data_IF_319447845921
#
_entry.id   IF_319447845921
#
_cell.length_a   1.000
_cell.length_b   1.000
_cell.length_c   1.000
_cell.angle_alpha   90.00
_cell.angle_beta   90.00
_cell.angle_gamma   90.00
#
_symmetry.space_group_name_H-M   'P 1'
#
loop_
_entity.id
_entity.type
_entity.pdbx_description
1 polymer ?
#
# COMPACT_ATOMS: atom_id res chain seq x y z
N UNK A 1 -19.89 25.30 0.00
CA UNK A 1 -19.39 24.43 -1.86
C UNK A 1 -18.13 23.36 -1.32
N UNK A 2 -18.29 22.35 -1.62
CA UNK A 2 -16.59 21.51 -1.25
C UNK A 2 -16.08 22.28 -2.51
N UNK A 3 -14.74 22.60 -2.18
CA UNK A 3 -13.87 23.09 -2.99
C UNK A 3 -13.60 21.98 -4.30
N UNK A 4 -13.14 23.00 -5.56
CA UNK A 4 -13.36 21.98 -6.77
C UNK A 4 -12.02 20.96 -6.35
N UNK A 5 -12.86 19.59 -7.22
CA UNK A 5 -12.17 18.75 -6.75
C UNK A 5 -10.75 18.54 -7.44
N UNK A 6 -9.36 18.22 -6.61
CA UNK A 6 -8.25 18.52 -7.12
C UNK A 6 -8.43 17.71 -8.31
N UNK A 7 -7.34 18.54 -9.63
CA UNK A 7 -7.21 18.03 -10.78
C UNK A 7 -5.99 16.95 -10.42
N UNK A 8 -5.13 16.15 -9.83
CA UNK A 8 -4.42 15.39 -9.46
C UNK A 8 -4.37 13.85 -9.05
N UNK A 9 -3.73 13.16 -9.26
CA UNK A 9 -3.73 12.19 -8.75
C UNK A 9 -3.12 12.06 -7.47
N UNK A 10 -3.35 11.53 -6.26
CA UNK A 10 -3.01 11.14 -5.21
C UNK A 10 -1.21 11.26 -4.98
N UNK A 11 -0.56 10.57 -5.64
CA UNK A 11 0.53 10.54 -5.42
C UNK A 11 1.68 11.81 -6.25
N UNK A 12 0.70 12.50 -6.88
CA UNK A 12 1.09 13.98 -6.91
C UNK A 12 1.07 14.64 -5.86
N UNK A 13 0.01 14.78 -5.11
CA UNK A 13 0.50 15.39 -3.94
C UNK A 13 1.13 15.00 -3.09
N UNK A 14 1.87 13.51 -2.69
CA UNK A 14 2.83 12.76 -1.86
C UNK A 14 4.11 13.70 -2.97
N UNK A 15 4.33 13.82 -3.94
CA UNK A 15 5.47 14.25 -4.53
C UNK A 15 5.48 15.65 -4.74
N UNK A 16 4.65 16.16 -4.41
CA UNK A 16 4.55 17.71 -4.04
C UNK A 16 5.13 18.33 -2.39
N UNK A 17 4.60 17.22 -1.79
CA UNK A 17 4.97 17.13 0.00
C UNK A 17 6.37 16.98 -0.06
N UNK A 18 6.83 16.09 -0.83
CA UNK A 18 8.34 15.51 -0.63
C UNK A 18 9.18 16.81 -1.43
N UNK A 19 8.81 17.56 -2.13
CA UNK A 19 9.31 18.95 -2.77
C UNK A 19 9.27 20.07 -1.87
N UNK A 20 8.01 20.59 -1.10
CA UNK A 20 8.22 21.09 -0.50
C UNK A 20 8.40 21.14 0.88
N UNK A 21 8.28 19.92 1.45
CA UNK A 21 8.56 20.42 2.77
C UNK A 21 8.55 18.39 2.93
N UNK A 22 10.21 18.28 2.39
CA UNK A 22 10.84 16.52 2.94
C UNK A 22 11.27 16.18 4.09
N UNK A 23 11.51 17.02 5.19
CA UNK A 23 11.77 16.47 6.72
C UNK A 23 10.32 16.77 7.11
N UNK A 24 9.52 16.81 6.85
CA UNK A 24 8.18 17.15 7.72
C UNK A 24 7.72 15.28 7.52
N UNK A 25 7.35 14.98 9.12
CA UNK A 25 6.53 13.84 8.95
C UNK A 25 5.42 13.47 8.28
N UNK A 26 5.72 12.13 7.80
CA UNK A 26 4.08 11.91 6.91
C UNK A 26 3.71 10.59 7.79
N UNK A 27 4.03 9.75 8.27
CA UNK A 27 4.21 8.64 9.37
C UNK A 27 4.77 8.45 10.14
N UNK A 28 3.63 8.04 11.95
CA UNK A 28 5.02 7.85 12.60
C UNK A 28 4.30 5.99 12.67
N UNK A 29 5.18 5.15 13.10
CA UNK A 29 5.08 3.78 13.28
C UNK A 29 5.59 3.51 14.55
N UNK A 30 4.60 3.43 15.72
CA UNK A 30 4.94 3.35 17.30
C UNK A 30 6.65 4.40 17.22
N UNK A 31 6.23 5.83 17.31
CA UNK A 31 7.12 6.57 17.15
C UNK A 31 8.43 6.82 16.45
N UNK A 32 8.85 5.44 15.54
CA UNK A 32 9.63 5.53 14.52
C UNK A 32 8.95 6.69 13.12
N UNK A 33 9.27 7.87 13.07
CA UNK A 33 9.04 8.53 11.51
C UNK A 33 9.26 7.81 10.59
N UNK A 34 8.96 7.93 9.31
CA UNK A 34 8.92 8.57 8.04
C UNK A 34 8.41 9.90 7.62
N UNK A 35 9.45 9.98 7.02
CA UNK A 35 9.11 11.74 6.37
C UNK A 35 8.68 11.42 4.58
N UNK A 36 8.12 12.84 4.21
CA UNK A 36 8.02 12.68 3.04
C UNK A 36 8.94 12.14 1.79
N UNK A 37 10.25 13.07 2.14
CA UNK A 37 10.89 12.88 1.03
C UNK A 37 11.24 11.12 1.30
N UNK A 38 11.36 10.23 2.13
CA UNK A 38 11.71 9.08 2.57
C UNK A 38 10.64 8.46 1.80
N UNK A 39 9.53 8.41 1.95
CA UNK A 39 7.98 7.90 1.24
C UNK A 39 8.21 7.90 0.17
N UNK A 40 8.43 9.37 -0.32
CA UNK A 40 8.70 9.42 -2.58
C UNK A 40 9.19 8.54 -2.64
N UNK A 41 10.67 8.70 -2.09
CA UNK A 41 12.19 7.76 -2.46
C UNK A 41 11.68 6.48 -2.34
N UNK A 42 10.94 5.72 -1.36
CA UNK A 42 10.92 4.46 -0.92
C UNK A 42 9.86 3.83 -2.59
N UNK A 43 8.52 5.20 -2.50
CA UNK A 43 7.75 4.43 -3.33
C UNK A 43 8.13 4.70 -4.63
N UNK A 44 9.08 5.79 -5.18
CA UNK A 44 9.53 5.55 -6.58
C UNK A 44 10.34 4.30 -6.21
N UNK A 45 11.27 3.86 -6.09
CA UNK A 45 12.38 2.86 -6.22
C UNK A 45 10.90 1.28 -6.22
N UNK A 46 10.40 1.40 -5.29
CA UNK A 46 9.59 0.15 -6.09
C UNK A 46 8.50 0.11 -6.84
N UNK A 47 8.26 1.26 -7.60
CA UNK A 47 7.67 2.10 -8.80
C UNK A 47 8.20 1.21 -9.82
N UNK A 48 10.11 2.11 -9.87
CA UNK A 48 10.52 1.07 -10.56
C UNK A 48 11.11 -0.50 -10.70
N UNK A 49 11.00 -0.89 -9.65
CA UNK A 49 10.94 -1.98 -9.39
C UNK A 49 10.28 -2.78 -10.40
N UNK A 50 8.60 -2.33 -9.85
CA UNK A 50 7.39 -3.35 -10.58
C UNK A 50 7.47 -2.60 -12.06
N UNK A 51 8.24 -1.74 -12.60
CA UNK A 51 8.79 -1.38 -14.33
C UNK A 51 9.48 -2.35 -14.81
N UNK A 52 10.59 -2.63 -13.70
CA UNK A 52 11.75 -4.01 -13.94
C UNK A 52 11.02 -4.66 -14.16
N UNK A 53 10.11 -5.28 -13.97
CA UNK A 53 9.09 -6.64 -13.63
C UNK A 53 8.48 -6.73 -15.32
N UNK A 54 8.14 -5.84 -15.97
CA UNK A 54 7.07 -5.85 -16.62
C UNK A 54 5.69 -5.22 -16.28
N UNK A 55 5.32 -4.78 -15.13
CA UNK A 55 4.10 -4.00 -14.66
C UNK A 55 4.06 -3.15 -15.69
N UNK A 56 2.61 -3.04 -15.92
CA UNK A 56 2.38 -2.08 -17.14
C UNK A 56 0.73 -1.20 -16.34
N UNK A 57 0.96 0.00 -16.81
CA UNK A 57 -0.60 0.45 -16.76
C UNK A 57 -1.66 -0.38 -16.90
N UNK A 58 -2.73 -0.21 -15.58
CA UNK A 58 -3.83 -0.71 -15.55
C UNK A 58 -3.79 -2.09 -15.12
N UNK A 59 -2.63 -3.19 -14.94
CA UNK A 59 -2.06 -4.23 -14.21
C UNK A 59 -2.52 -4.37 -12.53
N UNK A 60 -3.16 -5.07 -12.05
CA UNK A 60 -3.51 -5.04 -10.56
C UNK A 60 -2.11 -6.06 -10.32
N UNK A 61 -1.70 -5.25 -8.78
CA UNK A 61 -1.11 -5.74 -7.97
C UNK A 61 -1.61 -5.74 -6.57
N UNK A 62 -1.22 -7.09 -5.98
CA UNK A 62 -2.39 -7.04 -4.95
C UNK A 62 -1.38 -6.68 -3.62
N UNK A 63 -1.80 -6.49 -2.51
CA UNK A 63 -1.65 -5.99 -0.88
C UNK A 63 -2.15 -6.82 0.04
N UNK A 64 -1.60 -7.79 0.25
CA UNK A 64 -1.61 -8.90 1.39
C UNK A 64 -1.08 -8.81 2.90
N UNK A 65 -1.43 -7.51 3.54
CA UNK A 65 -0.82 -7.00 4.61
C UNK A 65 -2.26 -6.16 6.05
N UNK A 66 -1.86 -6.07 7.07
CA UNK A 66 -2.21 -5.19 8.15
C UNK A 66 -1.24 -3.69 7.42
N UNK A 67 -1.72 -2.66 8.87
CA UNK A 67 -1.39 -1.45 8.81
C UNK A 67 -0.16 -1.59 8.76
N UNK A 68 0.63 -0.88 8.44
CA UNK A 68 2.09 -0.63 8.31
C UNK A 68 2.79 0.17 7.21
N UNK A 69 4.35 1.06 7.41
CA UNK A 69 4.57 1.79 6.52
C UNK A 69 4.63 1.48 5.29
N UNK A 70 4.67 0.06 5.67
CA UNK A 70 5.69 -0.28 4.09
C UNK A 70 3.86 -0.54 3.03
N UNK A 71 3.23 -0.75 3.72
CA UNK A 71 1.20 -0.93 3.16
C UNK A 71 1.60 0.77 2.32
N UNK A 72 1.89 1.95 3.00
CA UNK A 72 1.68 2.93 2.38
C UNK A 72 2.91 3.30 0.86
N UNK A 73 4.37 3.00 1.13
CA UNK A 73 4.94 2.79 0.34
C UNK A 73 4.88 1.60 -1.18
N UNK A 74 4.00 0.90 -0.94
CA UNK A 74 3.39 -0.07 -1.82
C UNK A 74 2.35 0.43 -2.25
N UNK A 75 1.81 0.87 -2.24
CA UNK A 75 0.24 1.33 -2.76
C UNK A 75 0.80 2.69 -3.76
N UNK A 76 1.76 3.54 -3.23
CA UNK A 76 1.83 4.53 -3.62
C UNK A 76 3.06 4.10 -4.97
N UNK A 77 3.74 3.56 -4.57
CA UNK A 77 4.48 2.62 -5.57
C UNK A 77 3.81 1.87 -7.31
N UNK A 78 2.45 1.87 -6.68
CA UNK A 78 1.88 1.10 -7.11
C UNK A 78 1.30 2.06 -8.66
N UNK A 79 0.47 3.09 -7.62
CA UNK A 79 0.30 4.20 -8.04
C UNK A 79 0.92 5.24 -9.32
N UNK A 80 2.41 5.00 -8.95
CA UNK A 80 2.95 6.06 -10.20
C UNK A 80 3.19 5.54 -11.25
N UNK A 81 2.85 4.46 -11.16
CA UNK A 81 3.30 3.55 -12.56
C UNK A 81 2.07 3.43 -13.44
N UNK A 82 1.10 3.45 -12.76
CA UNK A 82 -0.48 3.85 -13.09
C UNK A 82 -0.89 2.30 -13.15
N UNK A 83 -0.68 1.50 -12.06
CA UNK A 83 -1.06 -0.43 -12.16
C UNK A 83 -2.01 -0.42 -10.89
N UNK A 84 -2.51 -1.34 -10.67
CA UNK A 84 -3.90 -0.50 -9.95
C UNK A 84 -4.03 -1.50 -8.59
N UNK A 85 -3.95 -0.89 -7.40
CA UNK A 85 -3.64 -1.16 -6.30
C UNK A 85 -4.45 -1.85 -5.50
N UNK A 86 -4.69 -3.42 -5.61
CA UNK A 86 -5.55 -4.29 -5.04
C UNK A 86 -5.56 -4.94 -3.70
N UNK A 87 -6.23 -4.34 -2.69
CA UNK A 87 -5.76 -5.21 -1.14
C UNK A 87 -6.80 -6.38 -1.17
N UNK A 88 -6.02 -6.76 -0.28
CA UNK A 88 -6.40 -8.65 0.37
C UNK A 88 -6.58 -8.31 1.98
N UNK A 89 -7.82 -8.67 2.11
CA UNK A 89 -8.35 -8.39 3.52
C UNK A 89 -6.82 -9.85 4.46
N UNK A 90 -6.27 -9.27 5.27
CA UNK A 90 -4.97 -10.33 6.25
C UNK A 90 -5.78 -11.30 6.74
N UNK A 91 -7.12 -11.30 6.94
CA UNK A 91 -7.80 -12.45 7.46
C UNK A 91 -8.30 -13.34 6.26
N UNK A 92 -8.51 -13.24 5.09
CA UNK A 92 -8.84 -13.98 4.39
C UNK A 92 -7.90 -15.29 4.22
N UNK A 93 -8.49 -16.42 3.95
CA UNK A 93 -7.64 -17.68 3.80
C UNK A 93 -7.71 -17.88 2.32
N UNK A 94 -7.45 -19.30 2.17
CA UNK A 94 -7.05 -20.12 1.33
C UNK A 94 -8.04 -19.42 0.07
N UNK A 95 -8.68 -19.71 0.27
CA UNK A 95 -10.14 -19.66 -0.95
C UNK A 95 -10.58 -18.29 -1.10
N UNK A 96 -10.22 -17.47 -0.36
CA UNK A 96 -10.79 -15.93 -0.80
C UNK A 96 -9.59 -15.66 -1.16
N UNK A 97 -8.20 -15.72 -0.52
CA UNK A 97 -7.33 -15.17 -1.70
C UNK A 97 -6.84 -15.90 -2.76
N UNK A 98 -7.23 -17.01 -3.07
CA UNK A 98 -7.11 -18.04 -4.30
C UNK A 98 -8.12 -17.28 -5.24
N UNK A 99 -9.34 -17.04 -4.72
CA UNK A 99 -10.40 -16.55 -5.54
C UNK A 99 -10.19 -14.91 -5.83
N UNK A 100 -9.95 -14.21 -5.44
CA UNK A 100 -9.30 -12.41 -5.55
C UNK A 100 -8.08 -12.89 -6.38
N UNK A 101 -6.44 -13.57 -6.01
CA UNK A 101 -5.93 -13.27 -7.00
C UNK A 101 -6.36 -13.79 -8.31
N UNK A 102 -6.99 -14.92 -8.59
CA UNK A 102 -6.90 -15.40 -9.59
C UNK A 102 -8.73 -14.40 -10.35
N UNK A 103 -9.64 -13.81 -9.76
CA UNK A 103 -10.33 -13.05 -10.59
C UNK A 103 -9.69 -11.74 -10.85
N UNK A 104 -8.58 -11.14 -10.24
CA UNK A 104 -7.80 -10.46 -10.69
C UNK A 104 -6.38 -10.22 -11.86
N UNK A 105 -6.66 -11.78 -12.01
CA UNK A 105 -4.98 -12.34 -12.82
C UNK A 105 -3.55 -11.58 -12.28
N UNK A 106 -3.96 -11.46 -10.76
CA UNK A 106 -2.25 -10.93 -10.31
C UNK A 106 -1.09 -11.51 -10.35
N UNK A 107 -0.05 -10.69 -11.29
CA UNK A 107 1.14 -11.87 -11.50
C UNK A 107 1.99 -11.23 -10.13
N UNK A 108 1.57 -9.79 -9.47
CA UNK A 108 2.54 -9.73 -7.78
C UNK A 108 1.54 -9.56 -6.82
N UNK A 109 2.48 -9.80 -6.21
CA UNK A 109 1.71 -9.77 -4.43
C UNK A 109 2.82 -9.07 -3.63
N UNK A 110 2.13 -8.28 -3.01
CA UNK A 110 3.48 -8.14 -1.61
C UNK A 110 2.56 -8.41 -0.34
N UNK A 111 3.21 -9.29 0.25
CA UNK A 111 2.52 -10.18 1.78
C UNK A 111 3.50 -9.56 2.79
N UNK A 112 2.72 -9.91 4.33
CA UNK A 112 3.35 -9.29 5.21
C UNK A 112 3.89 -10.84 5.35
N UNK A 113 5.47 -11.44 6.01
CA UNK A 113 6.15 -12.15 6.31
C UNK A 113 4.89 -13.40 7.31
N UNK A 114 3.95 -13.34 8.15
CA UNK A 114 3.33 -14.01 8.98
C UNK A 114 1.98 -14.36 7.59
N UNK A 115 1.88 -13.89 6.91
CA UNK A 115 0.98 -14.13 5.99
C UNK A 115 1.26 -15.37 4.60
N UNK A 116 2.71 -15.53 4.90
CA UNK A 116 3.13 -16.10 3.68
C UNK A 116 2.60 -17.40 3.75
N UNK A 117 2.50 -18.25 4.35
CA UNK A 117 1.93 -19.45 5.11
C UNK A 117 0.53 -19.72 3.36
N UNK A 118 -0.23 -18.49 3.63
CA UNK A 118 -1.47 -18.83 3.27
C UNK A 118 -1.63 -18.38 1.51
N UNK A 119 -0.16 -17.85 0.84
CA UNK A 119 0.15 -17.30 -0.03
C UNK A 119 0.97 -18.14 -0.38
N UNK A 120 1.36 -19.18 -0.03
CA UNK A 120 2.16 -20.52 -0.73
C UNK A 120 1.05 -21.07 -1.09
N UNK A 121 0.24 -21.66 -0.36
CA UNK A 121 -0.89 -22.78 -1.07
C UNK A 121 -1.35 -22.41 -1.67
N UNK A 122 -1.56 -21.09 -2.42
CA UNK A 122 -2.42 -20.24 -3.29
C UNK A 122 -1.33 -20.16 -4.73
N UNK A 123 -0.18 -19.98 -4.48
CA UNK A 123 0.73 -19.45 -5.08
C UNK A 123 0.44 -20.07 -6.55
N UNK A 124 0.75 -21.56 -6.55
CA UNK A 124 0.82 -22.44 -8.24
C UNK A 124 -0.90 -22.79 -8.91
N UNK A 125 -2.19 -21.99 -8.05
CA UNK A 125 -3.11 -22.22 -8.14
C UNK A 125 -3.48 -20.71 -9.28
N UNK A 126 -2.55 -19.43 -9.04
CA UNK A 126 -3.11 -18.51 -9.76
C UNK A 126 -2.02 -18.09 -10.24
N UNK A 127 -2.10 -16.86 -10.96
CA UNK A 127 -1.28 -16.22 -12.05
C UNK A 127 0.10 -15.49 -11.12
N UNK A 128 -0.05 -15.73 -10.09
CA UNK A 128 1.44 -15.14 -9.44
C UNK A 128 2.61 -15.92 -9.62
N UNK A 129 3.38 -14.50 -9.92
CA UNK A 129 5.15 -14.99 -10.74
C UNK A 129 6.05 -14.34 -9.18
N UNK A 130 5.86 -13.16 -8.95
CA UNK A 130 6.12 -12.19 -8.10
C UNK A 130 5.98 -12.55 -6.49
N UNK A 131 6.35 -12.24 -5.57
CA UNK A 131 6.13 -12.28 -3.90
C UNK A 131 7.29 -11.53 -3.83
N UNK A 132 6.76 -10.38 -3.22
CA UNK A 132 7.48 -9.34 -2.26
C UNK A 132 6.76 -9.78 -0.70
N UNK A 133 7.93 -9.86 0.23
CA UNK A 133 7.99 -10.26 1.54
C UNK A 133 8.21 -8.94 2.18
N UNK A 134 7.55 -7.90 3.13
CA UNK A 134 7.47 -7.24 4.23
C UNK A 134 7.23 -8.03 5.47
N UNK A 135 8.36 -8.09 6.04
CA UNK A 135 8.72 -8.39 7.46
C UNK A 135 8.30 -7.07 8.29
N UNK A 136 6.91 -7.83 8.81
CA UNK A 136 6.02 -6.39 9.27
C UNK A 136 6.96 -5.53 10.29
N UNK A 137 7.29 -6.38 11.31
CA UNK A 137 8.48 -5.77 12.34
C UNK A 137 9.30 -5.25 12.61
N UNK A 138 9.72 -5.17 10.80
CA UNK A 138 11.11 -4.74 10.43
C UNK A 138 11.15 -2.69 10.77
N UNK A 139 10.43 -2.44 10.69
CA UNK A 139 10.64 -0.65 10.68
C UNK A 139 10.18 -0.46 12.34
N UNK A 140 9.87 -0.92 13.52
CA UNK A 140 9.65 -0.80 14.47
C UNK A 140 10.97 -0.07 14.87
N UNK A 141 11.03 0.68 16.00
CA UNK A 141 11.88 1.72 16.32
C UNK A 141 12.87 1.07 16.82
N UNK A 142 14.53 1.58 16.97
CA UNK A 142 15.32 0.67 17.65
C UNK A 142 15.64 1.68 19.08
N UNK A 143 15.91 0.60 20.03
CA UNK A 143 16.26 1.53 21.57
C UNK A 143 14.91 1.49 22.30
N UNK A 144 14.72 2.64 23.31
CA UNK A 144 13.07 2.36 24.28
C UNK A 144 12.32 3.37 22.87
N UNK A 145 11.34 3.16 22.92
CA UNK A 145 10.24 3.90 21.64
C UNK A 145 9.43 4.62 22.72
N UNK A 146 9.28 6.17 22.10
CA UNK A 146 8.52 6.96 22.62
C UNK A 146 6.89 6.72 22.74
N UNK A 147 6.79 5.54 21.84
CA UNK A 147 5.58 5.04 21.90
C UNK A 147 5.02 3.57 22.82
N UNK A 148 4.55 2.97 23.27
CA UNK A 148 4.59 1.46 23.74
C UNK A 148 4.50 0.78 23.03
N UNK A 149 5.64 -0.07 22.26
CA UNK A 149 5.29 -1.31 21.01
C UNK A 149 4.72 -2.48 21.69
N UNK A 150 3.69 -3.14 21.52
CA UNK A 150 3.02 -4.05 21.66
C UNK A 150 3.87 -5.94 21.95
N UNK A 151 3.83 -6.50 23.07
CA UNK A 151 4.86 -7.53 23.37
C UNK A 151 4.57 -8.63 21.81
N UNK A 152 3.80 -8.18 21.37
CA UNK A 152 3.48 -9.54 20.03
C UNK A 152 4.66 -9.02 18.74
N UNK A 153 4.65 -7.72 18.72
CA UNK A 153 5.27 -7.12 17.57
C UNK A 153 6.82 -6.88 17.51
N UNK A 154 7.20 -7.31 19.35
CA UNK A 154 8.50 -6.99 19.75
C UNK A 154 8.92 -8.67 19.35
N UNK A 155 7.97 -9.70 19.99
CA UNK A 155 8.64 -10.76 19.33
C UNK A 155 8.42 -11.68 18.20
N UNK A 156 7.75 -10.77 17.23
CA UNK A 156 8.15 -11.23 15.78
C UNK A 156 9.46 -10.39 15.28
N UNK A 157 9.74 -9.01 15.51
CA UNK A 157 11.02 -8.58 15.46
C UNK A 157 12.30 -9.81 15.77
N UNK A 158 11.77 -10.30 17.15
CA UNK A 158 12.90 -11.36 17.30
C UNK A 158 12.99 -12.60 16.78
N UNK A 159 11.88 -12.97 16.70
CA UNK A 159 11.58 -13.83 15.45
C UNK A 159 11.96 -13.52 14.02
N UNK A 160 12.84 -12.61 13.62
CA UNK A 160 12.30 -12.14 12.01
C UNK A 160 12.87 -13.01 11.52
N UNK A 161 12.84 -14.01 10.22
CA UNK A 161 13.60 -14.53 9.56
C UNK A 161 13.96 -14.27 8.38
N UNK A 162 14.93 -14.74 7.59
CA UNK A 162 15.57 -14.27 6.36
C UNK A 162 14.45 -14.64 4.96
N UNK A 163 14.30 -13.72 4.01
CA UNK A 163 12.94 -13.68 3.11
C UNK A 163 13.12 -15.08 2.41
N UNK A 164 11.90 -15.74 2.31
CA UNK A 164 11.67 -16.98 1.61
C UNK A 164 12.71 -16.88 -0.13
N UNK A 165 13.40 -18.36 -0.30
CA UNK A 165 13.69 -18.48 -1.52
C UNK A 165 12.58 -18.33 -2.51
N UNK A 166 12.90 -17.72 -3.70
CA UNK A 166 11.80 -17.01 -4.68
C UNK A 166 10.89 -15.91 -4.32
N UNK A 167 11.39 -15.39 -3.48
CA UNK A 167 10.44 -14.12 -2.56
C UNK A 167 11.69 -13.13 -2.89
N UNK A 168 11.25 -12.22 -3.08
CA UNK A 168 11.97 -10.60 -3.04
C UNK A 168 12.07 -9.64 -1.75
N UNK A 169 12.81 -9.35 -0.84
CA UNK A 169 12.68 -8.37 0.17
C UNK A 169 11.95 -7.04 -0.14
N UNK A 170 10.79 -6.51 0.16
CA UNK A 170 9.83 -5.42 0.31
C UNK A 170 10.98 -4.16 0.57
N UNK A 171 11.64 -4.43 1.85
CA UNK A 171 12.32 -3.32 2.47
C UNK A 171 13.64 -3.19 1.04
N UNK A 172 14.23 -3.71 1.01
CA UNK A 172 15.53 -3.51 0.17
C UNK A 172 14.88 -3.22 -1.24
N UNK A 173 14.40 -3.67 -1.92
CA UNK A 173 13.59 -2.76 -3.23
C UNK A 173 13.28 -1.51 -3.17
N UNK A 174 12.93 -1.13 -1.96
CA UNK A 174 12.31 0.27 -1.80
C UNK A 174 13.46 1.38 -1.51
N UNK A 175 14.81 0.85 -0.83
CA UNK A 175 16.17 1.56 -0.89
C UNK A 175 17.41 1.40 -1.95
N UNK A 176 16.31 0.96 -2.98
CA UNK A 176 17.53 1.00 -4.48
C UNK A 176 17.97 2.57 -5.15
N UNK A 177 17.29 3.30 -4.56
CA UNK A 177 17.24 4.52 -4.92
C UNK A 177 16.93 5.23 -6.53
N UNK A 178 16.40 3.62 -7.16
CA UNK A 178 15.88 4.25 -8.13
C UNK A 178 14.24 5.10 -8.60
N UNK A 179 13.96 5.22 -9.86
CA UNK A 179 12.99 5.88 -9.99
C UNK A 179 12.55 5.34 -11.64
N UNK A 180 11.27 5.21 -11.11
CA UNK A 180 10.20 4.50 -12.05
C UNK A 180 10.42 6.07 -13.61
N UNK A 181 10.22 5.57 -14.68
CA UNK A 181 9.93 5.78 -16.01
C UNK A 181 8.77 6.63 -15.72
N UNK A 182 8.32 7.70 -16.27
CA UNK A 182 7.19 8.78 -16.35
C UNK A 182 5.77 7.63 -17.58
N UNK A 183 5.17 7.91 -16.34
CA UNK A 183 3.43 7.44 -17.27
C UNK A 183 2.72 8.06 -17.22
N UNK A 184 2.22 8.74 -18.68
CA UNK A 184 1.19 9.17 -18.97
C UNK A 184 -0.49 8.48 -18.09
N UNK A 185 -0.61 9.58 -16.75
CA UNK A 185 -1.82 9.05 -16.41
C UNK A 185 -3.50 9.85 -16.31
N UNK A 186 -4.44 9.30 -16.70
CA UNK A 186 -5.94 10.14 -16.40
C UNK A 186 -6.07 9.81 -15.19
N UNK A 187 -7.43 10.91 -15.03
CA UNK A 187 -7.96 11.02 -13.35
C UNK A 187 -9.40 9.89 -14.04
N UNK A 188 -9.34 9.22 -15.30
CA UNK A 188 -10.41 8.32 -15.42
C UNK A 188 -9.57 6.66 -15.57
N UNK A 189 -8.60 6.73 -15.67
CA UNK A 189 -7.87 5.55 -15.06
C UNK A 189 -7.53 4.53 -13.91
N UNK A 190 -7.79 3.39 -13.59
CA UNK A 190 -8.55 2.57 -12.47
C UNK A 190 -7.20 2.74 -11.65
N UNK A 191 -7.16 3.48 -10.69
CA UNK A 191 -6.01 3.12 -9.38
C UNK A 191 -6.08 2.33 -8.12
N UNK A 192 -7.48 1.91 -7.92
CA UNK A 192 -7.65 0.88 -7.00
C UNK A 192 -8.94 0.07 -7.13
N UNK A 193 -8.93 -1.02 -6.73
CA UNK A 193 -9.93 -2.11 -6.92
C UNK A 193 -10.29 -3.15 -5.46
N UNK A 194 -11.07 -2.69 -4.84
CA UNK A 194 -11.67 -3.16 -3.58
C UNK A 194 -12.84 -4.11 -3.59
N UNK A 195 -12.51 -4.96 -2.78
CA UNK A 195 -13.28 -6.31 -3.30
C UNK A 195 -14.61 -6.02 -2.08
N UNK A 196 -16.17 -6.12 -2.46
CA UNK A 196 -17.11 -5.96 -1.12
C UNK A 196 -17.57 -7.39 -1.25
N UNK A 197 -18.39 -7.33 0.19
CA UNK A 197 -18.36 -9.05 0.77
C UNK A 197 -19.73 -9.73 -0.35
N UNK A 198 -20.49 -8.93 -0.99
CA UNK A 198 -21.04 -9.45 -1.51
C UNK A 198 -22.15 -9.96 -1.05
N UNK A 199 -23.91 -9.57 -0.48
CA UNK A 199 -24.72 -10.38 -0.38
C UNK A 199 -25.68 -11.20 -0.76
N UNK A 200 -25.05 -11.68 -2.22
CA UNK A 200 -25.51 -12.57 -3.09
C UNK A 200 -24.90 -13.41 -3.69
N UNK A 201 -23.60 -13.62 -3.43
CA UNK A 201 -22.54 -14.27 -4.17
C UNK A 201 -21.02 -14.23 -4.02
N UNK A 202 -20.17 -14.21 -4.13
CA UNK A 202 -19.01 -14.43 -4.57
C UNK A 202 -18.70 -12.59 -4.34
N UNK A 203 -17.40 -12.28 -3.74
CA UNK A 203 -17.08 -11.09 -3.50
C UNK A 203 -17.00 -10.24 -5.30
N UNK A 204 -17.17 -9.00 -5.18
CA UNK A 204 -16.83 -7.87 -6.15
C UNK A 204 -15.94 -7.35 -6.27
N UNK A 205 -14.81 -7.26 -7.35
CA UNK A 205 -14.12 -5.95 -7.10
C UNK A 205 -14.80 -4.28 -7.66
N UNK A 206 -14.89 -3.47 -6.72
CA UNK A 206 -15.59 -2.59 -7.12
C UNK A 206 -14.06 -1.57 -7.35
N UNK A 207 -14.45 -1.00 -8.86
CA UNK A 207 -12.97 -0.37 -9.66
C UNK A 207 -13.54 0.92 -9.44
N UNK A 208 -12.29 1.42 -8.45
CA UNK A 208 -12.17 3.33 -8.63
C UNK A 208 -11.24 3.89 -9.37
N UNK A 209 -11.55 4.88 -10.21
CA UNK A 209 -10.58 5.59 -10.63
C UNK A 209 -9.59 6.66 -10.17
N UNK A 210 -8.56 7.22 -10.08
CA UNK A 210 -7.65 8.51 -9.35
C UNK A 210 -8.56 9.75 -9.06
N UNK A 211 -9.75 9.90 -10.29
CA UNK A 211 -10.28 10.77 -10.22
C UNK A 211 -11.69 10.42 -8.96
N UNK A 212 -12.11 9.19 -8.35
CA UNK A 212 -12.95 8.77 -7.66
C UNK A 212 -11.65 8.93 -5.98
N UNK A 213 -11.06 8.19 -6.02
CA UNK A 213 -10.06 8.35 -4.83
C UNK A 213 -9.63 9.99 -3.80
N UNK A 214 -9.10 10.75 -5.05
CA UNK A 214 -8.89 11.94 -5.26
C UNK A 214 -10.33 12.80 -4.62
N UNK A 215 -11.28 13.13 -4.94
CA UNK A 215 -12.65 13.03 -4.70
C UNK A 215 -13.05 12.36 -3.62
N UNK A 216 -13.22 11.45 -3.24
CA UNK A 216 -13.42 11.13 -1.90
C UNK A 216 -12.54 11.62 -0.70
N UNK A 217 -11.30 11.86 -1.21
CA UNK A 217 -10.31 11.93 -0.12
C UNK A 217 -10.40 13.45 0.22
N UNK A 218 -10.75 14.67 -0.84
CA UNK A 218 -10.61 15.97 -0.25
C UNK A 218 -12.15 16.25 0.05
N UNK A 219 -13.14 15.66 -0.25
CA UNK A 219 -14.56 15.67 0.42
C UNK A 219 -14.38 15.42 1.88
N UNK A 220 -13.55 13.94 2.46
CA UNK A 220 -13.64 13.65 4.11
C UNK A 220 -13.23 14.59 4.29
N UNK A 221 -11.42 15.09 3.90
CA UNK A 221 -10.57 16.32 4.18
C UNK A 221 -11.76 17.37 4.66
N UNK A 222 -12.62 18.05 3.86
CA UNK A 222 -13.26 19.06 4.18
C UNK A 222 -14.67 18.81 5.05
N UNK A 223 -15.34 17.67 4.52
CA UNK A 223 -16.50 17.67 5.98
C UNK A 223 -15.92 17.63 7.50
N UNK A 224 -14.39 16.95 7.47
CA UNK A 224 -14.07 16.83 8.78
C UNK A 224 -13.23 17.99 9.83
N UNK A 225 -13.58 19.34 8.56
CA UNK A 225 -12.56 20.59 8.73
C UNK A 225 -11.29 20.01 8.83
N UNK A 226 -10.71 18.76 8.19
CA UNK A 226 -9.02 18.85 8.43
C UNK A 226 -8.04 20.06 7.76
N UNK A 227 -6.61 20.46 8.82
CA UNK A 227 -6.15 21.36 8.10
C UNK A 227 -4.44 20.46 8.17
N UNK A 228 -3.59 20.81 7.23
CA UNK A 228 -2.19 20.25 7.39
C UNK A 228 -1.60 20.21 8.67
N UNK A 229 -2.08 20.81 9.99
CA UNK A 229 -1.50 20.64 11.13
C UNK A 229 -2.16 19.45 12.33
N UNK A 230 -3.35 18.30 11.16
CA UNK A 230 -3.54 17.64 12.35
C UNK A 230 -2.62 16.35 12.24
N UNK A 231 -2.86 15.62 13.42
CA UNK A 231 -2.36 14.19 13.10
C UNK A 231 -3.35 12.79 13.59
N UNK A 232 -3.43 12.29 12.35
CA UNK A 232 -4.61 11.51 12.47
C UNK A 232 -4.32 10.00 12.55
N UNK A 233 -4.58 9.41 14.28
CA UNK A 233 -4.41 8.02 13.95
C UNK A 233 -5.05 7.14 13.23
N UNK A 234 -4.21 6.34 12.83
CA UNK A 234 -4.78 5.81 11.39
C UNK A 234 -4.68 4.07 12.13
N UNK A 235 -6.03 3.87 12.85
CA UNK A 235 -6.65 2.37 13.34
C UNK A 235 -7.52 1.96 12.48
N UNK A 236 -8.10 2.55 11.22
CA UNK A 236 -8.96 1.59 10.31
C UNK A 236 -7.73 1.00 9.22
N UNK A 237 -8.14 -0.26 9.25
CA UNK A 237 -7.91 -1.07 8.26
C UNK A 237 -7.63 -0.15 6.95
N UNK A 238 -6.18 -0.24 6.56
CA UNK A 238 -5.57 0.37 5.72
C UNK A 238 -6.24 -0.45 4.17
N UNK A 239 -6.31 -2.10 4.32
CA UNK A 239 -6.98 -2.80 3.25
C UNK A 239 -8.42 -2.34 3.36
N UNK A 240 -9.37 -1.92 3.76
CA UNK A 240 -10.26 -1.41 3.95
C UNK A 240 -10.51 0.05 2.80
N UNK A 241 -11.32 0.34 2.44
CA UNK A 241 -12.11 1.75 1.85
C UNK A 241 -11.59 2.97 2.40
N UNK A 242 -12.22 2.77 3.80
CA UNK A 242 -12.48 3.66 4.95
C UNK A 242 -11.09 4.09 5.11
N UNK A 243 -9.95 3.02 5.74
CA UNK A 243 -8.85 3.43 6.58
C UNK A 243 -8.00 3.88 5.44
N UNK A 244 -8.25 3.49 4.04
CA UNK A 244 -7.52 3.89 2.72
C UNK A 244 -7.83 5.46 3.09
N UNK A 245 -9.06 6.13 2.75
CA UNK A 245 -8.84 7.57 2.43
C UNK A 245 -8.79 8.16 3.69
N UNK A 246 -9.09 7.47 4.84
CA UNK A 246 -8.36 8.38 5.78
C UNK A 246 -7.00 8.23 6.37
N UNK A 247 -6.16 7.06 6.43
CA UNK A 247 -4.96 6.79 6.64
C UNK A 247 -3.87 6.93 5.27
N UNK A 248 -4.29 6.59 3.94
CA UNK A 248 -3.38 6.59 2.94
C UNK A 248 -3.22 8.19 2.53
N UNK A 249 -4.61 8.40 1.91
CA UNK A 249 -5.16 9.17 1.08
C UNK A 249 -4.89 10.55 1.65
#
# INVERSE_FOLDING_TARGET
>A
MPSAAPQLPLHEHLRRHARETPDRIAYLWYGQPLTWAQLDAASDAFAARLQALGVAKGEPVALFMNNCPQYVMAHYGIQKIGAIVCPCGPLNKEHELEYQLTDLQARVIVAADVLLPVVDKVRAKTALQQVFVVRYAELLPEGEPSIAVPAELLAMRAAMAPVPAGCEDFLAATRTGARPAPVALSMDDISLMTYTSGTTGLPKGAMLSYGNATFKTAASADCNGMTPHETLLAVAPLYHIAGMVMGVN
#
